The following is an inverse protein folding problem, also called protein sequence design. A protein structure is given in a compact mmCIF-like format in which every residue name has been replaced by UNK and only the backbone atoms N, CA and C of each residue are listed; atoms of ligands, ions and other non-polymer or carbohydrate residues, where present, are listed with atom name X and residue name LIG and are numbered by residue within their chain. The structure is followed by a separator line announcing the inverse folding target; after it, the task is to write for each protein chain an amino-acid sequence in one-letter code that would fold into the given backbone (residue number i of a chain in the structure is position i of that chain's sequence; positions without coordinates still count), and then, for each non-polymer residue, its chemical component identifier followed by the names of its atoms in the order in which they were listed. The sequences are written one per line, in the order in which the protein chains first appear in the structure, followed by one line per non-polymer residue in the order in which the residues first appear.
data_IF_274997642632
#
_entry.id   IF_274997642632
#
_cell.length_a   1.000
_cell.length_b   1.000
_cell.length_c   1.000
_cell.angle_alpha   90.00
_cell.angle_beta   90.00
_cell.angle_gamma   90.00
#
_symmetry.space_group_name_H-M   'P 1'
#
loop_
_entity.id
_entity.type
_entity.pdbx_description
1 polymer ?
#
# COMPACT_ATOMS: atom_id res chain seq x y z
N UNK A 1 -4.44 -1.06 -20.12
CA UNK A 1 -3.82 0.06 -20.58
C UNK A 1 -2.78 -0.60 -19.48
N UNK A 2 -1.45 -0.63 -19.48
CA UNK A 2 0.16 -0.27 -19.54
C UNK A 2 0.65 -0.19 -18.34
N UNK A 3 0.17 -0.01 -17.44
CA UNK A 3 0.72 0.05 -15.88
C UNK A 3 1.58 -1.56 -16.13
N UNK A 4 1.73 -1.87 -16.93
CA UNK A 4 2.47 -3.60 -18.14
C UNK A 4 3.81 -3.40 -17.51
N UNK A 5 4.59 -2.50 -16.53
CA UNK A 5 6.01 -3.05 -16.84
C UNK A 5 6.00 -4.04 -15.76
N UNK A 6 5.11 -5.01 -15.54
CA UNK A 6 5.19 -6.11 -15.23
C UNK A 6 3.75 -6.93 -14.61
N UNK A 7 2.93 -6.95 -14.82
CA UNK A 7 1.59 -7.67 -14.34
C UNK A 7 2.05 -8.70 -14.71
N UNK A 8 2.48 -9.37 -13.57
CA UNK A 8 2.96 -11.25 -14.19
C UNK A 8 1.41 -11.67 -13.27
N UNK A 9 1.37 -12.80 -14.28
CA UNK A 9 -0.19 -13.22 -13.75
C UNK A 9 -0.91 -13.89 -12.71
N UNK A 10 -1.81 -14.16 -12.42
CA UNK A 10 -2.27 -14.18 -10.96
C UNK A 10 -1.70 -15.43 -10.01
N UNK A 11 -0.81 -16.27 -10.34
CA UNK A 11 0.04 -17.16 -9.92
C UNK A 11 1.64 -16.92 -8.77
N UNK A 12 1.20 -15.33 -8.59
CA UNK A 12 2.25 -15.22 -7.42
C UNK A 12 2.44 -15.55 -6.62
N UNK A 13 3.77 -16.56 -6.07
CA UNK A 13 4.05 -17.41 -5.19
C UNK A 13 5.46 -16.85 -4.68
N UNK A 14 5.27 -16.59 -2.99
CA UNK A 14 7.16 -16.04 -3.14
C UNK A 14 7.87 -17.53 -2.52
N UNK A 15 8.78 -17.61 -3.01
CA UNK A 15 9.11 -18.91 -2.32
C UNK A 15 10.04 -19.54 -1.09
N UNK A 16 9.52 -18.39 -0.02
CA UNK A 16 9.64 -18.68 1.31
C UNK A 16 8.39 -19.11 1.93
N UNK A 17 8.64 -20.56 1.85
CA UNK A 17 8.20 -21.47 2.93
C UNK A 17 8.13 -21.66 4.15
N UNK A 18 9.51 -21.48 4.70
CA UNK A 18 9.30 -21.22 6.68
C UNK A 18 10.31 -22.37 6.63
N UNK A 19 10.47 -23.59 5.87
CA UNK A 19 10.87 -25.06 5.99
C UNK A 19 12.23 -25.20 5.14
N UNK A 20 11.85 -25.13 3.80
CA UNK A 20 13.39 -25.13 2.67
C UNK A 20 13.87 -23.68 2.32
N UNK A 21 13.02 -22.80 2.12
CA UNK A 21 13.60 -21.27 2.03
C UNK A 21 13.12 -20.41 3.42
N UNK A 22 14.00 -20.16 4.30
CA UNK A 22 13.92 -19.47 5.39
C UNK A 22 13.48 -18.62 5.48
N UNK A 23 14.44 -17.35 4.49
CA UNK A 23 14.86 -15.98 3.97
C UNK A 23 14.58 -15.83 2.80
N UNK A 24 14.93 -14.63 2.69
CA UNK A 24 14.44 -13.74 1.11
C UNK A 24 15.77 -14.15 0.28
N UNK A 25 15.27 -14.47 -0.68
CA UNK A 25 16.18 -15.01 -1.87
C UNK A 25 16.62 -14.62 -3.01
N UNK A 26 16.20 -12.93 -2.85
CA UNK A 26 16.14 -11.42 -3.73
C UNK A 26 15.92 -11.92 -4.99
N UNK A 27 14.45 -12.66 -5.67
CA UNK A 27 13.93 -12.76 -7.04
C UNK A 27 14.30 -11.91 -7.48
N UNK A 28 14.85 -12.10 -8.93
CA UNK A 28 14.62 -10.94 -9.95
C UNK A 28 13.70 -9.96 -9.96
N UNK A 29 12.27 -10.84 -9.95
CA UNK A 29 11.32 -9.88 -9.77
C UNK A 29 10.57 -10.65 -8.43
N UNK A 30 10.63 -9.47 -7.30
CA UNK A 30 9.85 -9.41 -5.99
C UNK A 30 8.63 -10.10 -6.27
N UNK A 31 7.59 -11.73 -6.21
CA UNK A 31 6.51 -12.15 -6.49
C UNK A 31 5.40 -11.14 -5.39
N UNK A 32 5.71 -10.50 -4.37
CA UNK A 32 4.86 -9.95 -3.61
C UNK A 32 4.61 -8.41 -3.77
N UNK A 33 5.91 -8.01 -4.13
CA UNK A 33 6.00 -6.40 -4.97
C UNK A 33 5.54 -6.22 -6.10
N UNK A 34 5.15 -7.54 -7.09
CA UNK A 34 4.88 -6.92 -8.55
C UNK A 34 3.88 -8.08 -8.91
N UNK A 35 3.58 -7.50 -10.19
CA UNK A 35 2.28 -8.39 -11.04
C UNK A 35 0.93 -7.88 -10.73
N UNK A 36 -0.01 -8.51 -11.21
CA UNK A 36 -1.82 -7.64 -10.76
C UNK A 36 -1.60 -7.56 -9.51
N UNK A 37 -2.38 -6.45 -9.39
CA UNK A 37 -2.72 -5.76 -8.69
C UNK A 37 -1.58 -4.82 -7.51
N UNK A 38 -0.39 -5.22 -8.09
CA UNK A 38 0.79 -4.38 -7.67
C UNK A 38 1.28 -5.00 -6.13
N UNK A 39 1.83 -4.75 -5.44
CA UNK A 39 2.02 -4.89 -3.71
C UNK A 39 1.32 -4.78 -3.13
N UNK A 40 -0.16 -4.27 -3.45
CA UNK A 40 -1.32 -4.21 -2.80
C UNK A 40 -2.51 -5.59 -2.90
N UNK A 41 -2.14 -6.25 -4.43
CA UNK A 41 -2.90 -7.68 -3.89
C UNK A 41 -2.31 -8.53 -2.52
N UNK A 42 -0.96 -8.57 -2.05
CA UNK A 42 -0.51 -9.20 -1.09
C UNK A 42 -0.82 -8.22 0.30
N UNK A 43 -0.78 -6.77 0.64
CA UNK A 43 -1.13 -6.42 1.57
C UNK A 43 -2.34 -6.73 2.24
N UNK A 44 -2.19 -6.71 3.61
CA UNK A 44 -2.94 -6.92 4.65
C UNK A 44 -4.51 -6.22 3.91
N UNK A 45 -5.02 -5.47 3.16
CA UNK A 45 -6.38 -5.36 2.62
C UNK A 45 -6.75 -3.91 3.45
N UNK A 46 -5.47 -3.26 4.44
CA UNK A 46 -6.59 -1.84 4.90
C UNK A 46 -6.51 -0.62 3.80
N UNK A 47 -8.09 -0.35 3.88
CA UNK A 47 -8.19 1.09 3.00
C UNK A 47 -8.22 2.34 3.94
N UNK A 48 -7.61 2.90 4.40
CA UNK A 48 -7.79 4.60 5.24
C UNK A 48 -8.69 5.41 4.66
N UNK A 49 -9.87 5.62 5.04
CA UNK A 49 -10.56 6.73 4.37
C UNK A 49 -9.93 8.26 5.82
N UNK A 50 -9.30 8.75 5.35
CA UNK A 50 -8.49 9.82 6.20
C UNK A 50 -7.82 10.37 5.23
N UNK A 51 -7.44 12.11 5.97
CA UNK A 51 -6.24 13.01 5.34
C UNK A 51 -5.35 12.87 6.13
N UNK A 52 -5.75 12.41 7.11
CA UNK A 52 -4.19 12.82 8.53
C UNK A 52 -3.22 11.64 7.92
N UNK A 53 -3.14 10.90 7.02
CA UNK A 53 -2.05 10.18 6.59
C UNK A 53 -2.28 9.49 5.48
N UNK A 54 -0.94 8.86 4.62
CA UNK A 54 -1.09 8.22 3.59
C UNK A 54 -1.03 8.76 2.77
N UNK A 55 -1.53 9.83 2.42
CA UNK A 55 -0.92 10.94 0.90
C UNK A 55 -1.46 12.19 1.45
N UNK A 56 -1.33 12.80 0.07
CA UNK A 56 -1.41 14.59 -0.20
C UNK A 56 -2.59 14.74 -1.10
N UNK A 57 -3.45 14.01 -1.35
CA UNK A 57 -4.17 14.17 -2.39
C UNK A 57 -5.61 15.41 -1.74
N UNK A 58 -5.93 15.49 -1.15
CA UNK A 58 -6.54 17.08 -0.21
C UNK A 58 -5.97 17.94 -1.13
N UNK A 59 -4.60 18.20 -1.36
CA UNK A 59 -3.90 19.56 -1.58
C UNK A 59 -4.22 19.60 -3.11
N UNK A 60 -4.71 18.85 -3.95
CA UNK A 60 -5.10 18.66 -5.27
C UNK A 60 -6.33 19.29 -5.48
N UNK A 61 -7.28 18.14 -4.96
CA UNK A 61 -8.94 18.35 -4.87
C UNK A 61 -9.74 18.80 -3.46
N UNK A 62 -9.00 18.84 -2.62
CA UNK A 62 -9.43 19.45 -1.27
C UNK A 62 -10.09 18.75 -0.05
N UNK A 63 -9.88 19.20 1.12
CA UNK A 63 -10.30 17.62 2.13
C UNK A 63 -11.92 17.03 2.14
N UNK A 64 -12.72 17.92 1.86
CA UNK A 64 -14.16 17.01 1.25
C UNK A 64 -14.32 16.19 0.66
N UNK A 65 -13.44 16.61 -1.00
CA UNK A 65 -13.56 15.77 -2.16
C UNK A 65 -12.79 14.31 -1.96
N UNK A 66 -11.43 14.27 -1.22
CA UNK A 66 -10.60 13.33 -1.16
C UNK A 66 -11.43 12.50 -0.07
N UNK A 67 -12.15 12.72 0.42
CA UNK A 67 -12.64 11.87 1.88
C UNK A 67 -13.67 11.07 0.66
N UNK A 68 -14.73 12.16 -0.03
CA UNK A 68 -15.74 11.04 -0.71
C UNK A 68 -15.03 10.51 -2.04
N UNK A 69 -14.19 10.81 -2.39
CA UNK A 69 -13.24 9.53 -3.52
C UNK A 69 -12.89 8.32 -2.39
N UNK A 70 -12.11 8.68 -1.35
CA UNK A 70 -11.78 7.51 -0.51
C UNK A 70 -13.14 6.55 -0.01
N UNK A 71 -14.19 7.19 0.35
CA UNK A 71 -15.53 6.51 0.61
C UNK A 71 -16.06 5.87 -1.23
N UNK A 72 -16.26 6.64 -2.09
CA UNK A 72 -16.25 5.95 -3.54
C UNK A 72 -15.56 4.32 -4.17
N UNK A 73 -13.70 4.42 -3.34
CA UNK A 73 -13.35 3.79 -3.70
C UNK A 73 -13.74 2.29 -2.55
N UNK A 74 -14.09 2.65 -1.65
CA UNK A 74 -14.89 1.37 -0.68
C UNK A 74 -15.57 0.83 -1.20
N UNK A 75 -16.73 1.81 -1.78
CA UNK A 75 -17.69 1.18 -2.33
C UNK A 75 -17.40 0.36 -3.37
N UNK A 76 -16.54 0.21 -4.21
CA UNK A 76 -16.11 -0.37 -5.28
C UNK A 76 -15.52 -1.40 -4.50
N UNK A 77 -14.50 -1.46 -3.66
CA UNK A 77 -14.52 -2.82 -2.89
C UNK A 77 -15.58 -3.19 -2.29
N UNK A 78 -16.37 -2.76 -1.45
CA UNK A 78 -17.50 -3.72 -0.87
C UNK A 78 -18.06 -4.17 -1.96
N UNK A 79 -18.28 -3.93 -3.04
CA UNK A 79 -19.46 -4.24 -4.06
C UNK A 79 -18.88 -5.71 -5.15
N UNK A 80 -17.66 -5.75 -4.64
CA UNK A 80 -16.48 -7.00 -5.60
C UNK A 80 -16.15 -7.76 -3.91
N UNK A 81 -16.54 -8.20 -3.17
CA UNK A 81 -16.49 -9.34 -2.23
C UNK A 81 -16.05 -8.50 -0.73
N UNK A 82 -16.09 -7.04 -0.69
CA UNK A 82 -15.81 -6.55 1.10
C UNK A 82 -16.96 -6.31 1.73
N UNK A 83 -18.28 -6.49 1.49
CA UNK A 83 -19.32 -6.03 1.85
C UNK A 83 -19.66 -6.58 3.04
N UNK A 84 -19.09 -7.85 3.42
CA UNK A 84 -19.40 -8.52 4.76
C UNK A 84 -17.99 -8.09 5.65
N UNK A 85 -16.91 -7.30 5.34
CA UNK A 85 -15.86 -6.44 5.98
C UNK A 85 -15.87 -5.51 7.45
N UNK A 86 -15.31 -5.66 8.39
CA UNK A 86 -15.78 -4.57 9.11
C UNK A 86 -15.04 -3.25 9.02
N UNK A 87 -15.68 -1.98 9.53
CA UNK A 87 -15.07 -0.85 8.93
C UNK A 87 -15.00 -0.11 10.82
N UNK A 88 -13.75 -0.01 10.86
CA UNK A 88 -12.99 0.33 11.62
C UNK A 88 -12.79 1.94 12.31
N UNK A 89 -13.53 2.57 13.35
CA UNK A 89 -13.02 4.17 13.23
C UNK A 89 -12.72 4.61 14.71
N UNK A 90 -11.68 5.68 14.64
CA UNK A 90 -11.05 6.86 15.90
C UNK A 90 -12.23 7.40 16.05
N UNK A 91 -13.75 7.60 15.63
CA UNK A 91 -14.30 8.40 16.17
C UNK A 91 -15.13 8.38 17.50
N UNK A 92 -15.37 9.14 18.06
CA UNK A 92 -15.83 8.77 19.85
C UNK A 92 -15.23 7.65 20.51
N UNK A 93 -14.14 6.99 20.13
CA UNK A 93 -13.01 6.22 21.26
C UNK A 93 -12.56 6.94 22.25
N UNK A 94 -12.49 6.49 23.30
CA UNK A 94 -11.82 7.12 24.84
C UNK A 94 -10.28 6.67 24.63
N UNK A 95 -9.36 6.53 23.44
CA UNK A 95 -8.40 6.36 22.93
C UNK A 95 -7.57 7.54 22.61
N UNK A 96 -8.11 8.93 22.22
CA UNK A 96 -8.27 9.99 21.89
C UNK A 96 -8.08 10.55 23.46
N UNK A 97 -8.57 10.20 24.30
CA UNK A 97 -8.20 11.32 25.71
C UNK A 97 -7.31 10.48 26.19
N UNK A 98 -7.10 9.19 26.24
CA UNK A 98 -5.71 8.75 26.97
C UNK A 98 -4.51 8.87 26.19
N UNK A 99 -4.56 8.83 24.90
CA UNK A 99 -3.23 9.46 24.16
C UNK A 99 -2.78 10.94 24.55
N UNK A 100 -3.72 11.50 24.80
CA UNK A 100 -3.43 13.24 25.17
C UNK A 100 -3.10 13.16 26.38
N UNK A 101 -3.67 12.35 27.14
CA UNK A 101 -3.25 12.15 28.76
C UNK A 101 -1.47 11.54 29.10
N UNK A 102 -1.54 10.74 27.92
CA UNK A 102 0.28 10.57 28.31
C UNK A 102 0.94 11.30 26.93
N UNK A 103 0.76 12.47 26.68
CA UNK A 103 1.55 13.14 25.73
C UNK A 103 1.15 12.45 24.16
N UNK A 104 0.36 11.69 23.59
CA UNK A 104 0.57 11.02 22.65
C UNK A 104 -0.88 11.70 21.24
N UNK A 105 -0.79 11.73 20.41
CA UNK A 105 -2.27 11.90 19.68
C UNK A 105 -2.29 10.84 18.97
N UNK A 106 -3.47 10.09 18.81
CA UNK A 106 -3.98 9.08 18.10
C UNK A 106 -4.53 9.94 17.03
N UNK A 107 -4.16 9.78 15.29
CA UNK A 107 -4.74 10.36 13.90
C UNK A 107 -6.23 9.90 13.86
N UNK A 108 -6.88 10.51 13.23
CA UNK A 108 -8.22 10.52 12.79
C UNK A 108 -8.64 9.35 11.62
N UNK A 109 -8.94 7.87 11.68
CA UNK A 109 -8.93 7.54 10.58
C UNK A 109 -10.64 6.52 10.84
N UNK A 110 -11.14 6.08 9.22
CA UNK A 110 -12.02 5.10 9.20
C UNK A 110 -10.94 4.06 8.57
N UNK A 111 -11.19 2.77 9.33
CA UNK A 111 -10.32 1.83 8.33
C UNK A 111 -11.28 0.81 7.74
N UNK A 112 -11.20 0.44 6.77
CA UNK A 112 -11.74 -1.05 6.26
C UNK A 112 -10.73 -2.18 6.20
N UNK A 113 -10.81 -3.18 7.39
CA UNK A 113 -9.38 -4.22 6.85
C UNK A 113 -10.05 -5.37 5.97
N UNK A 114 -9.38 -5.50 4.73
CA UNK A 114 -10.23 -6.69 4.14
C UNK A 114 -9.64 -8.11 4.43
N UNK A 115 -8.34 -8.13 5.34
CA UNK A 115 -7.40 -9.10 4.97
C UNK A 115 -6.70 -9.34 3.65
N UNK A 116 -5.94 -10.20 3.66
CA UNK A 116 -5.17 -10.32 2.52
C UNK A 116 -5.84 -11.57 1.54
N UNK A 117 -6.45 -12.43 1.88
CA UNK A 117 -7.42 -13.03 1.59
C UNK A 117 -8.82 -12.75 0.90
N UNK A 118 -9.67 -11.71 1.27
CA UNK A 118 -10.64 -11.35 1.01
C UNK A 118 -9.78 -10.50 0.04
N UNK A 119 -9.42 -8.98 0.02
CA UNK A 119 -8.18 -8.66 -0.83
C UNK A 119 -8.49 -8.68 -2.12
N UNK A 120 -7.65 -10.35 -2.18
CA UNK A 120 -7.34 -10.78 -3.18
C UNK A 120 -8.87 -11.25 -3.87
N UNK A 121 -10.03 -11.79 -3.31
CA UNK A 121 -10.91 -12.07 -3.82
C UNK A 121 -11.41 -10.85 -4.84
N UNK A 122 -11.72 -9.93 -4.29
CA UNK A 122 -11.83 -8.33 -4.38
C UNK A 122 -10.89 -7.50 -5.72
N UNK A 123 -9.52 -7.88 -5.51
CA UNK A 123 -9.46 -7.62 -6.93
C UNK A 123 -9.18 -8.71 -8.05
N UNK A 124 -9.90 -10.11 -7.94
CA UNK A 124 -10.36 -10.80 -9.20
C UNK A 124 -11.50 -10.58 -9.64
N UNK A 125 -12.28 -10.30 -8.52
CA UNK A 125 -13.94 -9.76 -9.09
C UNK A 125 -13.69 -8.45 -10.33
N UNK A 126 -13.25 -7.79 -9.68
CA UNK A 126 -12.72 -6.78 -10.65
C UNK A 126 -12.18 -6.98 -11.50
N UNK A 127 -10.70 -7.76 -11.77
CA UNK A 127 -10.44 -7.94 -12.87
C UNK A 127 -11.16 -8.86 -13.50
N UNK A 128 -12.69 -9.80 -13.74
CA UNK A 128 -13.15 -10.28 -13.82
C UNK A 128 -14.64 -9.44 -14.91
N UNK A 129 -14.63 -8.43 -13.95
CA UNK A 129 -15.91 -7.34 -14.64
C UNK A 129 -15.03 -6.48 -15.78
N UNK A 130 -13.74 -6.80 -15.67
CA UNK A 130 -12.98 -5.52 -16.69
C UNK A 130 -13.01 -6.28 -17.84
N UNK A 131 -12.32 -7.74 -17.61
CA UNK A 131 -11.92 -8.18 -18.71
C UNK A 131 -12.53 -8.11 -20.03
N UNK A 132 -13.98 -8.23 -20.32
CA UNK A 132 -14.25 -7.68 -21.41
C UNK A 132 -14.97 -7.06 -22.08
N UNK A 133 -14.39 -5.90 -21.10
CA UNK A 133 -13.77 -4.36 -21.57
C UNK A 133 -12.96 -3.51 -21.73
N UNK A 134 -12.05 -3.92 -21.51
CA UNK A 134 -10.53 -3.56 -20.96
C UNK A 134 -9.31 -4.53 -21.96
N UNK A 135 -8.74 -4.37 -23.05
CA UNK A 135 -7.31 -5.08 -23.38
C UNK A 135 -6.00 -4.74 -21.93
N UNK A 136 -5.93 -5.66 -22.33
CA UNK A 136 -4.77 -6.08 -20.77
C UNK A 136 -3.79 -6.43 -21.46
N UNK A 137 -2.56 -6.03 -21.22
CA UNK A 137 -1.15 -6.86 -21.95
C UNK A 137 -0.07 -6.90 -20.95
N UNK A 138 -0.26 -8.49 -20.92
CA UNK A 138 -0.02 -9.03 -19.40
C UNK A 138 1.91 -8.99 -19.69
N UNK A 139 2.71 -8.99 -19.00
CA UNK A 139 4.18 -9.45 -19.69
C UNK A 139 4.97 -8.80 -20.27
N UNK A 140 4.11 -6.81 -20.65
CA UNK A 140 4.47 -6.37 -21.54
C UNK A 140 5.07 -5.21 -20.85
N UNK A 141 6.60 -4.87 -20.55
CA UNK A 141 7.02 -3.75 -20.44
C UNK A 141 7.09 -2.36 -21.15
N UNK A 142 6.27 -1.59 -20.43
CA UNK A 142 6.49 0.01 -21.54
C UNK A 142 7.97 0.36 -21.67
N UNK A 143 8.47 0.31 -22.41
CA UNK A 143 9.73 1.04 -22.41
C UNK A 143 10.15 2.63 -22.93
N UNK A 144 9.33 3.13 -23.24
CA UNK A 144 9.13 4.84 -23.32
C UNK A 144 7.72 5.04 -23.55
N UNK A 145 7.62 6.62 -23.21
CA UNK A 145 6.23 7.76 -23.72
C UNK A 145 6.41 8.42 -24.38
N UNK A 146 6.16 9.14 -25.30
CA UNK A 146 6.60 10.47 -25.78
C UNK A 146 5.40 11.02 -26.11
N UNK A 147 5.41 12.67 -26.00
CA UNK A 147 3.72 13.29 -26.47
C UNK A 147 3.94 13.44 -27.68
N UNK A 148 3.04 12.99 -28.62
CA UNK A 148 2.42 13.37 -30.02
C UNK A 148 1.30 14.46 -30.42
N UNK A 149 1.29 14.63 -31.55
CA UNK A 149 0.06 15.66 -31.83
C UNK A 149 -1.36 15.20 -30.98
N UNK A 150 -1.86 15.69 -30.26
CA UNK A 150 -3.09 15.15 -29.32
C UNK A 150 -3.13 14.09 -28.57
N UNK A 151 -1.50 13.58 -28.08
CA UNK A 151 -1.98 12.76 -27.17
C UNK A 151 -0.50 12.29 -26.87
N UNK A 152 -0.08 10.85 -26.64
CA UNK A 152 0.94 10.20 -26.29
C UNK A 152 1.62 8.34 -27.08
N UNK A 153 2.23 8.40 -27.75
CA UNK A 153 2.31 7.26 -27.78
C UNK A 153 3.83 6.97 -26.49
N UNK A 154 2.73 5.38 -26.49
CA UNK A 154 3.42 4.33 -25.71
C UNK A 154 4.05 3.17 -26.19
N UNK A 155 5.67 2.88 -25.88
CA UNK A 155 6.03 2.19 -26.79
C UNK A 155 6.49 0.92 -25.82
N UNK A 156 6.20 -0.55 -26.29
CA UNK A 156 6.19 -1.88 -25.99
C UNK A 156 7.03 -3.12 -26.53
N UNK A 157 8.04 -3.58 -25.92
CA UNK A 157 8.42 -4.28 -27.23
C UNK A 157 8.78 -3.70 -28.37
N UNK A 158 8.81 -4.25 -29.68
CA UNK A 158 9.18 -3.26 -30.74
C UNK A 158 7.86 -2.61 -31.32
N UNK A 159 6.68 -2.69 -30.91
CA UNK A 159 5.56 -1.93 -30.68
C UNK A 159 5.22 -0.79 -30.36
N UNK A 160 4.50 -0.10 -30.61
CA UNK A 160 3.64 1.32 -30.14
C UNK A 160 2.01 1.27 -30.02
N UNK A 161 1.63 1.80 -29.37
CA UNK A 161 0.40 2.45 -29.09
C UNK A 161 -0.11 3.68 -28.84
N UNK A 162 -0.82 4.61 -29.48
CA UNK A 162 -1.29 6.02 -29.49
C UNK A 162 -2.35 5.95 -28.83
N UNK A 163 -2.16 7.05 -28.29
CA UNK A 163 -3.51 7.40 -26.92
C UNK A 163 -3.38 8.38 -26.59
N UNK A 164 -5.17 8.92 -26.52
CA UNK A 164 -5.54 11.01 -25.92
C UNK A 164 -4.60 10.89 -24.99
N UNK A 165 -5.24 10.00 -23.41
CA UNK A 165 -4.68 10.27 -22.46
C UNK A 165 -3.74 8.52 -22.14
N UNK A 166 -2.66 9.00 -20.64
CA UNK A 166 -1.98 7.95 -20.34
C UNK A 166 -1.86 8.18 -18.79
N UNK A 167 -2.49 7.39 -18.22
CA UNK A 167 -2.39 7.46 -16.73
C UNK A 167 -1.01 6.38 -16.25
N UNK A 168 -0.12 6.90 -15.68
CA UNK A 168 1.24 6.22 -15.18
C UNK A 168 1.21 5.94 -14.15
N UNK A 169 1.17 4.56 -13.60
CA UNK A 169 1.27 3.84 -11.84
C UNK A 169 2.18 2.97 -11.92
N UNK A 170 3.07 2.97 -11.90
CA UNK A 170 4.33 2.04 -12.03
C UNK A 170 4.94 1.30 -10.68
N UNK A 171 4.45 1.98 -9.93
CA UNK A 171 4.67 1.25 -7.99
C UNK A 171 6.48 1.59 -7.93
N UNK A 172 6.30 0.87 -6.84
CA UNK A 172 8.34 1.20 -6.58
C UNK A 172 9.20 0.87 -7.64
N UNK A 173 8.79 -0.58 -8.22
CA UNK A 173 9.94 -1.19 -9.10
C UNK A 173 9.71 -0.45 -10.37
N UNK A 174 9.06 0.40 -10.67
CA UNK A 174 9.09 1.32 -11.53
C UNK A 174 9.77 2.25 -11.47
N UNK A 175 10.29 2.92 -10.60
CA UNK A 175 10.51 4.00 -10.16
C UNK A 175 12.02 4.57 -11.01
N UNK A 176 12.94 3.87 -10.97
CA UNK A 176 14.09 4.80 -12.00
C UNK A 176 13.64 4.97 -13.07
N UNK A 177 12.42 4.05 -14.33
CA UNK A 177 11.90 4.07 -15.32
C UNK A 177 10.98 5.52 -15.07
N UNK A 178 10.27 5.34 -14.19
CA UNK A 178 9.54 6.78 -14.20
C UNK A 178 9.75 8.30 -14.18
N UNK A 179 11.37 7.87 -13.15
CA UNK A 179 11.82 9.35 -13.56
C UNK A 179 12.62 9.67 -15.24
N UNK A 180 13.31 8.67 -15.55
CA UNK A 180 14.25 8.71 -16.80
C UNK A 180 12.44 9.19 -18.27
N UNK A 181 11.64 8.80 -17.87
CA UNK A 181 10.35 9.22 -18.31
C UNK A 181 10.21 10.57 -18.10
N UNK A 182 10.30 11.20 -17.18
CA UNK A 182 9.68 12.66 -16.48
C UNK A 182 10.71 13.12 -16.31
N UNK A 183 11.98 13.31 -16.82
CA UNK A 183 12.97 13.90 -17.24
C UNK A 183 13.50 14.02 -19.10
N UNK A 184 13.08 13.34 -20.05
CA UNK A 184 12.59 12.96 -21.15
C UNK A 184 11.85 14.16 -21.74
N UNK A 185 10.02 14.14 -20.41
CA UNK A 185 9.26 14.99 -20.84
C UNK A 185 9.38 16.22 -19.85
N UNK A 186 10.45 16.79 -19.56
CA UNK A 186 10.43 17.54 -18.72
C UNK A 186 9.94 17.82 -17.82
N UNK A 187 9.52 17.10 -16.97
CA UNK A 187 8.45 16.88 -15.84
C UNK A 187 9.32 17.10 -14.79
N UNK A 188 9.00 18.10 -13.95
CA UNK A 188 9.92 18.45 -12.78
C UNK A 188 9.75 17.30 -11.99
N UNK A 189 10.47 17.18 -11.00
CA UNK A 189 10.48 16.18 -9.71
C UNK A 189 10.43 16.39 -8.44
N UNK A 190 10.30 16.15 -7.69
CA UNK A 190 11.04 16.66 -5.84
C UNK A 190 11.42 15.10 -5.52
N UNK A 191 12.04 15.22 -4.31
CA UNK A 191 12.88 14.45 -3.54
C UNK A 191 11.55 14.47 -2.20
N UNK A 192 11.18 13.15 -2.19
CA UNK A 192 10.21 12.72 -1.23
C UNK A 192 10.69 12.51 -0.01
N UNK A 193 10.14 12.57 1.29
CA UNK A 193 10.51 12.16 2.96
C UNK A 193 10.19 10.71 2.76
N UNK A 194 11.21 9.84 3.26
CA UNK A 194 11.31 8.41 3.66
C UNK A 194 11.17 8.45 4.99
N UNK A 195 10.36 7.36 5.21
CA UNK A 195 9.80 6.46 6.99
C UNK A 195 10.65 5.60 6.89
N UNK A 196 11.69 6.03 8.14
CA UNK A 196 12.79 5.02 8.57
C UNK A 196 12.65 4.40 10.20
N UNK A 197 12.62 3.41 9.85
CA UNK A 197 11.82 3.22 11.74
C UNK A 197 12.61 1.08 11.81
N UNK A 198 11.84 0.68 12.82
CA UNK A 198 11.85 -0.62 13.36
C UNK A 198 10.61 -0.79 13.01
N UNK A 199 10.51 -2.56 12.72
CA UNK A 199 8.94 -3.30 13.12
C UNK A 199 9.15 -3.90 14.40
N UNK A 200 8.42 -4.24 15.20
CA UNK A 200 8.41 -4.21 16.58
C UNK A 200 7.21 -5.49 16.10
N UNK A 201 7.34 -6.73 17.05
CA UNK A 201 6.29 -7.80 17.16
C UNK A 201 6.30 -8.12 18.61
N UNK A 202 4.84 -8.23 19.23
CA UNK A 202 4.59 -9.04 20.24
C UNK A 202 3.47 -9.63 21.01
N UNK A 203 3.42 -10.54 21.97
CA UNK A 203 2.23 -11.06 21.80
C UNK A 203 0.64 -10.00 21.93
N UNK A 204 -0.05 -10.56 20.77
CA UNK A 204 -1.59 -9.77 20.56
C UNK A 204 -2.13 -9.69 21.93
N UNK A 205 -2.27 -10.19 23.22
CA UNK A 205 -2.99 -9.82 24.22
C UNK A 205 -2.42 -8.72 25.33
N UNK A 206 -1.52 -8.01 24.38
CA UNK A 206 -0.73 -7.25 25.38
C UNK A 206 -1.49 -5.41 24.36
N UNK A 207 -1.66 -5.54 23.16
CA UNK A 207 -2.42 -4.70 22.20
C UNK A 207 -3.85 -4.87 22.09
N UNK A 208 -4.84 -6.26 22.47
CA UNK A 208 -6.36 -6.53 22.24
C UNK A 208 -6.50 -5.39 22.83
N UNK A 209 -6.85 -4.81 23.66
CA UNK A 209 -7.57 -3.76 24.33
C UNK A 209 -7.48 -2.48 23.35
N UNK A 210 -6.56 -2.05 22.63
CA UNK A 210 -6.71 -1.46 21.24
C UNK A 210 -7.24 -2.00 20.24
N UNK A 211 -6.38 -2.98 19.77
CA UNK A 211 -6.55 -3.29 18.33
C UNK A 211 -8.06 -3.91 18.05
N UNK A 212 -8.91 -4.68 19.60
CA UNK A 212 -10.00 -4.99 19.41
C UNK A 212 -11.14 -3.82 18.69
N UNK A 213 -10.34 -2.68 19.20
CA UNK A 213 -11.64 -1.55 19.20
C UNK A 213 -11.03 -0.60 17.62
N UNK A 214 -9.62 -0.58 17.47
CA UNK A 214 -9.48 0.32 16.31
C UNK A 214 -9.01 -0.63 15.04
N UNK A 215 -8.44 -1.98 15.56
CA UNK A 215 -7.51 -2.36 14.89
C UNK A 215 -6.37 -2.04 14.16
N UNK A 216 -6.38 -0.77 13.51
CA UNK A 216 -5.17 -0.22 13.82
C UNK A 216 -4.94 1.19 13.66
N UNK A 217 -4.24 1.27 15.37
CA UNK A 217 -3.76 2.82 15.38
C UNK A 217 -2.93 3.71 14.89
N UNK A 218 -3.04 4.63 14.39
CA UNK A 218 -1.72 5.83 14.23
C UNK A 218 -1.64 6.72 15.62
N UNK A 219 -0.95 6.16 16.36
CA UNK A 219 -0.37 7.19 17.42
C UNK A 219 0.81 7.49 16.95
N UNK A 220 0.70 8.94 17.46
CA UNK A 220 1.87 9.68 17.13
C UNK A 220 2.62 10.39 18.78
N UNK A 221 3.88 10.06 18.68
CA UNK A 221 4.88 10.38 19.70
C UNK A 221 5.45 11.65 19.39
N UNK A 222 6.33 12.65 19.99
CA UNK A 222 7.20 14.10 19.80
C UNK A 222 8.34 13.61 20.98
N UNK A 223 9.40 13.19 20.42
CA UNK A 223 10.35 12.84 20.88
C UNK A 223 11.02 14.17 21.53
N UNK A 224 11.55 14.23 23.15
CA UNK A 224 11.93 15.17 24.01
C UNK A 224 13.05 15.91 23.36
N UNK A 225 13.92 14.76 22.84
CA UNK A 225 15.65 15.67 22.87
C UNK A 225 15.47 16.15 20.99
N UNK A 226 14.75 15.26 20.32
CA UNK A 226 15.11 15.50 18.96
C UNK A 226 13.97 16.17 17.99
N UNK A 227 12.61 16.36 19.10
CA UNK A 227 11.21 17.01 18.36
C UNK A 227 11.10 15.78 17.24
N UNK A 228 11.78 14.76 17.05
CA UNK A 228 10.92 13.64 15.91
C UNK A 228 9.85 13.14 16.05
N UNK A 229 9.17 13.14 15.41
CA UNK A 229 7.72 12.68 15.19
C UNK A 229 7.54 11.09 14.87
N UNK A 230 7.56 10.10 15.87
CA UNK A 230 7.55 8.80 15.73
C UNK A 230 5.88 8.39 15.78
N UNK A 231 5.52 7.68 14.70
CA UNK A 231 4.48 7.20 14.80
C UNK A 231 4.33 5.76 14.49
N UNK A 232 3.29 5.19 15.31
CA UNK A 232 2.90 3.80 14.79
C UNK A 232 2.72 3.29 13.18
N UNK A 233 2.82 2.90 12.73
CA UNK A 233 2.20 2.69 11.11
C UNK A 233 2.67 0.74 10.85
N UNK A 234 1.29 0.63 9.59
CA UNK A 234 0.79 -0.75 9.81
C UNK A 234 0.76 -1.66 10.47
N UNK A 235 0.18 -1.59 11.58
CA UNK A 235 0.02 -2.64 12.61
C UNK A 235 -1.34 -3.55 12.06
N UNK A 236 -0.73 -4.60 12.26
CA UNK A 236 -1.56 -6.16 11.95
C UNK A 236 -1.53 -6.87 13.51
N UNK A 237 -2.87 -7.06 13.84
CA UNK A 237 -3.27 -7.60 14.75
C UNK A 237 -2.97 -9.23 14.31
N UNK A 238 -2.77 -10.18 15.12
CA UNK A 238 -2.74 -11.33 15.06
C UNK A 238 -1.91 -12.25 13.18
N UNK A 239 -1.10 -11.14 13.36
CA UNK A 239 -0.28 -11.11 11.91
C UNK A 239 1.01 -11.65 11.74
N UNK A 240 1.57 -11.93 10.62
CA UNK A 240 2.91 -12.12 10.75
C UNK A 240 3.61 -11.09 9.81
N UNK A 241 4.93 -11.23 9.92
CA UNK A 241 5.70 -10.01 9.70
C UNK A 241 7.03 -10.52 8.36
N UNK A 242 6.70 -10.29 7.07
CA UNK A 242 7.35 -10.76 6.27
C UNK A 242 8.47 -9.90 5.66
N UNK A 243 9.46 -10.22 4.94
CA UNK A 243 10.34 -9.39 4.23
C UNK A 243 10.12 -9.18 2.41
N UNK A 244 10.13 -7.53 2.54
CA UNK A 244 9.58 -7.23 1.08
C UNK A 244 11.47 -7.01 0.37
N UNK A 245 11.45 -7.40 -0.81
CA UNK A 245 12.76 -7.05 -1.51
C UNK A 245 12.10 -5.65 -2.87
N UNK A 246 12.47 -4.48 -2.39
CA UNK A 246 12.44 -3.57 -3.95
C UNK A 246 14.02 -3.09 -3.93
N UNK A 247 14.69 -3.90 -5.31
CA UNK A 247 15.76 -3.67 -5.85
C UNK A 247 17.11 -3.62 -5.20
N UNK A 248 16.96 -4.79 -4.60
CA UNK A 248 17.91 -5.63 -3.49
C UNK A 248 18.04 -4.94 -2.28
N UNK A 249 16.82 -4.12 -1.95
CA UNK A 249 16.81 -3.40 -0.50
C UNK A 249 15.69 -4.62 -0.23
N UNK A 250 16.17 -5.06 0.98
CA UNK A 250 15.33 -6.06 1.70
C UNK A 250 14.50 -5.19 3.01
N UNK A 251 13.20 -4.76 2.94
CA UNK A 251 12.64 -4.25 4.46
C UNK A 251 11.51 -5.39 4.71
N UNK A 252 11.12 -4.66 6.21
CA UNK A 252 10.35 -5.45 6.97
C UNK A 252 9.07 -5.34 6.65
N UNK A 253 8.12 -5.90 6.43
CA UNK A 253 6.33 -5.69 7.05
C UNK A 253 5.70 -6.22 7.48
N UNK A 254 4.44 -6.70 7.28
CA UNK A 254 3.38 -7.15 8.43
C UNK A 254 2.06 -7.71 7.04
N UNK A 255 1.08 -8.65 7.64
CA UNK A 255 0.30 -8.82 6.74
C UNK A 255 -0.34 -9.85 8.07
N UNK A 256 -2.10 -9.89 7.72
CA UNK A 256 -3.04 -10.26 8.80
C UNK A 256 -3.73 -10.67 7.96
N UNK A 257 -4.55 -11.76 8.21
CA UNK A 257 -5.44 -12.18 7.48
C UNK A 257 -7.03 -12.81 8.31
N UNK A 258 -7.97 -12.13 7.65
CA UNK A 258 -9.34 -12.65 8.45
C UNK A 258 -9.48 -14.22 8.52
N UNK A 259 -9.37 -14.90 8.12
CA UNK A 259 -9.23 -16.37 8.27
C UNK A 259 -8.28 -16.93 9.59
N UNK A 260 -8.98 -17.31 10.68
CA UNK A 260 -8.59 -17.41 11.37
C UNK A 260 -7.09 -18.58 11.97
N UNK A 261 -7.74 -19.39 10.83
CA UNK A 261 -6.70 -20.42 10.29
C UNK A 261 -5.58 -20.00 10.43
N UNK A 262 -5.42 -18.67 9.84
CA UNK A 262 -3.91 -18.27 9.27
C UNK A 262 -3.21 -17.38 10.28
N UNK A 263 -4.33 -16.81 11.68
CA UNK A 263 -3.45 -15.77 12.06
C UNK A 263 -2.72 -16.30 13.64
N UNK A 264 -2.09 -15.51 14.13
CA UNK A 264 -1.17 -15.77 15.27
C UNK A 264 -1.02 -15.64 16.25
N UNK A 265 -0.48 -15.41 17.44
CA UNK A 265 -0.59 -14.86 18.63
C UNK A 265 0.26 -13.81 18.95
N UNK A 266 0.39 -13.36 17.93
CA UNK A 266 1.24 -12.05 17.78
C UNK A 266 0.57 -10.84 16.86
N UNK A 267 0.69 -9.78 17.71
CA UNK A 267 0.58 -8.47 16.59
C UNK A 267 1.78 -7.64 16.40
N UNK A 268 1.50 -7.05 15.54
CA UNK A 268 2.92 -6.37 15.03
C UNK A 268 3.21 -4.94 14.18
N UNK A 269 3.62 -3.90 14.23
CA UNK A 269 3.56 -2.90 13.82
C UNK A 269 4.97 -2.18 13.86
N UNK A 270 5.71 -1.34 12.93
CA UNK A 270 6.72 -0.36 12.43
C UNK A 270 6.42 0.84 13.67
N UNK A 271 7.06 1.29 14.22
CA UNK A 271 7.80 2.78 14.61
C UNK A 271 8.73 3.76 13.55
N UNK A 272 8.18 4.48 13.11
CA UNK A 272 8.47 4.87 11.79
C UNK A 272 8.45 6.67 12.04
N UNK A 273 10.21 7.17 11.96
CA UNK A 273 10.08 8.33 11.61
C UNK A 273 10.27 9.14 10.22
N UNK A 274 9.95 10.31 10.00
CA UNK A 274 9.72 10.60 8.17
C UNK A 274 10.99 11.45 8.62
N UNK A 275 12.02 11.76 7.19
CA UNK A 275 13.11 12.02 7.18
C UNK A 275 12.71 12.64 5.90
N UNK A 276 13.86 13.53 5.67
CA UNK A 276 14.05 14.40 4.13
C UNK A 276 15.46 14.25 4.31
N UNK A 277 16.08 14.02 3.10
CA UNK A 277 17.71 13.77 2.49
C UNK A 277 17.92 14.75 1.68
N UNK A 278 18.45 15.85 1.99
CA UNK A 278 19.17 16.61 1.04
C UNK A 278 20.19 15.55 -0.09
N UNK A 279 20.20 15.99 -1.44
CA UNK A 279 21.28 15.62 -2.61
C UNK A 279 22.25 16.20 -1.91
#
# INVERSE_FOLDING_TARGET
MGSEMCIRDRKRKCPIDGKKVKSCIKCPTCAIMNGFGGAGAFSDGKYNITNDFGGTLYEYIGRNQSIDLMKYVDTINTSHGGEETHMYSTAGTKFKTLCMQNKLKLLDASVRHLGTDINYVVLENMYNEMKDHIDFYFNTPVSNIEVIDGGYRVFYKDEYMDCDKCIVSVGRSGSKWIENVCQKLEIPTKSNRVDIGVRVELPAVIFSHLTDELYESKIVYRTEKFEDLVRTFCMNPNGIVVNENTNGIVTVNGHSYEGAEKQTENTNFALLVAKHFSE
#
